data_IF_870488370423
#
_entry.id   IF_870488370423
#
_cell.length_a   1.000
_cell.length_b   1.000
_cell.length_c   1.000
_cell.angle_alpha   90.00
_cell.angle_beta   90.00
_cell.angle_gamma   90.00
#
_symmetry.space_group_name_H-M   'P 1'
#
loop_
_entity.id
_entity.type
_entity.pdbx_description
1 polymer ?
#
# COMPACT_ATOMS: atom_id res chain seq x y z
N UNK A 1 -18.04 -13.94 15.67
CA UNK A 1 -19.07 -15.36 16.19
C UNK A 1 -19.39 -16.26 15.20
N UNK A 2 -18.82 -17.66 15.03
CA UNK A 2 -19.12 -18.83 13.94
C UNK A 2 -20.50 -19.49 14.43
N UNK A 3 -21.35 -19.35 13.38
CA UNK A 3 -22.63 -19.86 13.80
C UNK A 3 -22.54 -20.98 12.71
N UNK A 4 -22.58 -22.67 13.46
CA UNK A 4 -22.52 -23.51 13.17
C UNK A 4 -23.78 -24.21 12.67
N UNK A 5 -23.83 -25.29 11.81
CA UNK A 5 -25.26 -26.24 11.84
C UNK A 5 -25.21 -28.04 13.29
N UNK A 6 -26.29 -28.22 13.04
CA UNK A 6 -26.07 -29.38 14.44
C UNK A 6 -25.20 -30.31 13.61
N UNK A 7 -24.94 -30.63 12.71
CA UNK A 7 -24.39 -31.61 12.10
C UNK A 7 -22.40 -30.83 12.34
N UNK A 8 -22.23 -29.88 12.21
CA UNK A 8 -20.89 -29.34 12.29
C UNK A 8 -21.11 -29.22 13.91
N UNK A 9 -21.23 -28.63 14.90
CA UNK A 9 -21.61 -28.90 16.30
C UNK A 9 -20.84 -30.60 16.96
N UNK A 10 -21.50 -31.59 16.19
CA UNK A 10 -21.55 -32.78 16.75
C UNK A 10 -20.01 -33.10 16.03
N UNK A 11 -19.41 -32.65 15.18
CA UNK A 11 -18.25 -32.50 14.77
C UNK A 11 -17.78 -32.06 15.42
N UNK A 12 -17.45 -30.76 15.89
CA UNK A 12 -16.27 -29.52 16.76
C UNK A 12 -16.44 -30.58 17.98
N UNK A 13 -17.15 -31.38 18.88
CA UNK A 13 -17.24 -32.03 19.83
C UNK A 13 -16.11 -32.76 19.97
N UNK A 14 -16.21 -33.44 19.21
CA UNK A 14 -15.27 -34.71 18.71
C UNK A 14 -13.91 -34.42 18.45
N UNK A 15 -13.64 -33.12 17.81
CA UNK A 15 -12.48 -32.62 17.46
C UNK A 15 -11.67 -31.94 18.75
N UNK A 16 -10.33 -31.14 18.62
CA UNK A 16 -9.71 -30.33 19.21
C UNK A 16 -9.88 -29.01 19.22
N UNK A 17 -11.07 -28.91 18.17
CA UNK A 17 -11.31 -27.51 17.77
C UNK A 17 -12.34 -26.83 18.48
N UNK A 18 -12.40 -25.55 19.33
CA UNK A 18 -13.24 -25.07 20.07
C UNK A 18 -13.79 -23.78 19.11
N UNK A 19 -15.11 -24.03 18.70
CA UNK A 19 -15.54 -22.81 17.87
C UNK A 19 -15.76 -21.93 19.04
N UNK A 20 -16.01 -21.74 19.74
CA UNK A 20 -15.65 -20.72 20.95
C UNK A 20 -14.86 -19.85 21.48
N UNK A 21 -13.28 -20.50 20.76
CA UNK A 21 -11.75 -19.87 20.52
C UNK A 21 -11.89 -19.59 19.57
N UNK A 22 -12.85 -19.82 18.18
CA UNK A 22 -12.28 -19.42 17.24
C UNK A 22 -12.50 -17.87 16.92
N UNK A 23 -11.26 -17.43 16.60
CA UNK A 23 -11.38 -15.73 16.43
C UNK A 23 -11.09 -15.40 14.68
N UNK A 24 -12.17 -14.97 14.18
CA UNK A 24 -12.36 -14.24 12.69
C UNK A 24 -11.30 -13.40 12.56
N UNK A 25 -10.21 -13.17 11.92
CA UNK A 25 -9.01 -12.66 11.65
C UNK A 25 -8.47 -12.23 10.37
N UNK A 26 -8.03 -11.29 9.90
CA UNK A 26 -7.50 -10.82 8.77
C UNK A 26 -6.49 -11.54 8.64
N UNK A 27 -5.86 -11.68 7.31
CA UNK A 27 -4.70 -12.89 6.62
C UNK A 27 -4.05 -11.53 6.18
N UNK A 28 -2.50 -12.31 6.91
CA UNK A 28 -1.21 -11.22 6.94
C UNK A 28 -0.34 -11.78 7.07
N UNK A 29 0.61 -11.72 5.70
CA UNK A 29 1.99 -12.71 5.69
C UNK A 29 2.68 -11.93 4.94
N UNK A 30 4.28 -12.26 4.81
CA UNK A 30 5.07 -11.64 4.35
C UNK A 30 6.03 -12.86 3.12
N UNK A 31 6.67 -12.31 2.81
CA UNK A 31 7.45 -13.30 1.40
C UNK A 31 8.96 -12.28 1.41
N UNK A 32 9.69 -12.79 1.66
CA UNK A 32 11.09 -12.59 1.58
C UNK A 32 12.46 -13.39 0.83
N UNK A 33 13.50 -11.74 0.29
CA UNK A 33 14.19 -12.97 -0.27
C UNK A 33 15.72 -12.86 0.47
N UNK A 34 15.96 -14.33 0.88
CA UNK A 34 17.01 -14.59 1.75
C UNK A 34 18.18 -14.29 1.40
N UNK A 35 18.53 -14.43 0.26
CA UNK A 35 19.73 -13.64 -0.44
C UNK A 35 19.71 -12.15 -0.58
N UNK A 36 18.77 -11.47 -0.17
CA UNK A 36 18.67 -10.12 -0.79
C UNK A 36 18.44 -9.75 -2.01
N UNK A 37 18.35 -10.37 -3.44
CA UNK A 37 18.08 -10.69 -4.24
C UNK A 37 17.01 -9.86 -4.54
N UNK A 38 16.27 -8.51 -5.39
CA UNK A 38 15.77 -7.82 -5.65
C UNK A 38 15.21 -8.66 -6.89
N UNK A 39 13.65 -8.37 -7.06
CA UNK A 39 13.56 -9.40 -7.73
C UNK A 39 11.89 -9.37 -8.12
N UNK A 40 10.65 -9.16 -9.13
CA UNK A 40 9.41 -9.10 -9.48
C UNK A 40 8.85 -10.37 -8.41
N UNK A 41 9.63 -11.47 -8.64
CA UNK A 41 9.24 -13.37 -8.23
C UNK A 41 8.26 -12.38 -6.58
N UNK A 42 8.78 -11.94 -5.64
CA UNK A 42 8.57 -11.54 -4.32
C UNK A 42 7.27 -10.95 -4.75
N UNK A 43 6.67 -10.52 -5.46
CA UNK A 43 5.91 -9.24 -6.04
C UNK A 43 4.32 -10.18 -6.38
N UNK A 44 5.07 -11.27 -7.16
CA UNK A 44 4.07 -12.78 -7.90
C UNK A 44 3.46 -13.87 -6.85
N UNK A 45 4.51 -14.16 -5.52
CA UNK A 45 4.49 -14.45 -4.63
C UNK A 45 3.64 -14.00 -3.60
N UNK A 46 3.62 -13.11 -3.46
CA UNK A 46 2.94 -11.74 -2.43
C UNK A 46 1.55 -11.87 -2.99
N UNK A 47 1.23 -11.70 -4.21
CA UNK A 47 -0.20 -11.68 -5.26
C UNK A 47 -0.83 -12.80 -4.57
N UNK A 48 0.02 -13.79 -4.78
CA UNK A 48 -0.60 -15.55 -4.66
C UNK A 48 -0.98 -15.77 -3.41
N UNK A 49 0.19 -14.63 -2.21
CA UNK A 49 -0.25 -15.09 -0.54
C UNK A 49 -2.02 -14.68 -0.49
N UNK A 50 -2.09 -13.29 -1.17
CA UNK A 50 -3.49 -12.38 -1.12
C UNK A 50 -4.65 -13.33 -1.67
N UNK A 51 -4.14 -13.91 -2.96
CA UNK A 51 -5.27 -14.12 -3.79
C UNK A 51 -5.98 -15.43 -2.30
N UNK A 52 -4.82 -16.33 -2.12
CA UNK A 52 -5.17 -17.39 -1.01
C UNK A 52 -6.00 -17.15 0.48
N UNK A 53 -5.75 -15.64 0.60
CA UNK A 53 -5.82 -15.37 2.09
C UNK A 53 -7.74 -14.39 1.74
N UNK A 54 -8.08 -14.58 0.24
CA UNK A 54 -9.53 -14.46 0.01
C UNK A 54 -10.41 -14.64 0.99
N UNK A 55 -10.45 -16.12 1.27
CA UNK A 55 -11.06 -16.16 2.34
C UNK A 55 -11.63 -16.08 3.67
N UNK A 56 -10.60 -15.05 4.33
CA UNK A 56 -10.39 -13.91 5.39
C UNK A 56 -10.59 -12.70 4.79
N UNK A 57 -10.95 -12.54 4.17
CA UNK A 57 -11.64 -11.08 3.60
C UNK A 57 -13.01 -10.89 3.61
N UNK A 58 -13.83 -10.11 4.00
CA UNK A 58 -15.24 -9.53 4.13
C UNK A 58 -15.19 -8.79 2.96
N UNK A 59 -16.33 -8.89 2.01
CA UNK A 59 -17.26 -7.63 0.89
C UNK A 59 -18.24 -7.38 1.54
N UNK A 60 -18.12 -6.06 1.17
CA UNK A 60 -19.55 -5.20 1.26
C UNK A 60 -20.71 -5.65 0.67
N UNK A 61 -21.79 -4.95 0.88
CA UNK A 61 -23.25 -5.51 0.37
C UNK A 61 -23.41 -5.66 -1.40
N UNK A 62 -22.27 -5.56 -2.20
CA UNK A 62 -22.46 -5.51 -3.28
C UNK A 62 -21.89 -7.18 -3.78
N UNK A 63 -21.25 -7.57 -2.67
CA UNK A 63 -20.38 -8.80 -2.97
C UNK A 63 -19.00 -8.76 -3.81
N UNK A 64 -18.79 -7.71 -4.09
CA UNK A 64 -17.52 -7.41 -5.49
C UNK A 64 -16.14 -6.61 -4.67
N UNK A 65 -17.02 -5.18 -3.73
CA UNK A 65 -15.92 -4.59 -3.02
C UNK A 65 -15.93 -5.42 -1.95
N UNK A 66 -14.06 -5.41 -1.37
CA UNK A 66 -13.98 -6.21 -0.39
C UNK A 66 -13.67 -4.90 0.54
N UNK A 67 -13.29 -5.10 2.17
CA UNK A 67 -12.86 -4.42 3.14
C UNK A 67 -11.39 -3.74 3.01
N UNK A 68 -10.49 -4.68 2.24
CA UNK A 68 -9.25 -3.85 2.13
C UNK A 68 -8.35 -5.13 1.79
N UNK A 69 -7.26 -4.69 0.97
CA UNK A 69 -6.22 -5.68 0.30
C UNK A 69 -4.88 -4.66 -0.08
N UNK A 70 -4.01 -5.00 0.65
CA UNK A 70 -2.30 -4.56 0.38
C UNK A 70 -1.34 -4.83 0.25
N UNK A 71 -0.18 -4.69 -0.03
CA UNK A 71 1.31 -5.38 -0.11
C UNK A 71 1.65 -3.96 0.30
N UNK A 72 2.67 -3.89 0.98
CA UNK A 72 3.88 -3.09 1.71
C UNK A 72 5.44 -3.46 0.58
N UNK A 73 6.01 -3.09 0.27
CA UNK A 73 7.52 -3.47 -0.41
C UNK A 73 8.54 -2.44 -0.50
N UNK A 74 9.53 -2.45 -0.73
CA UNK A 74 11.12 -1.55 -0.31
C UNK A 74 10.42 -0.98 -2.21
N UNK A 75 11.14 0.95 -1.93
CA UNK A 75 10.78 1.36 -3.04
C UNK A 75 11.41 0.85 -4.60
N UNK A 76 10.15 1.08 -5.66
CA UNK A 76 10.88 0.57 -6.50
C UNK A 76 11.50 1.60 -7.26
N UNK A 77 12.90 1.78 -7.08
CA UNK A 77 13.92 3.04 -7.67
C UNK A 77 13.30 3.14 -9.70
N UNK A 78 13.70 1.94 -10.48
CA UNK A 78 13.72 2.04 -11.98
C UNK A 78 12.00 2.22 -11.79
N UNK A 79 11.22 1.45 -11.43
CA UNK A 79 9.50 2.00 -11.79
C UNK A 79 9.69 3.75 -11.74
N UNK A 80 9.65 4.05 -10.78
CA UNK A 80 9.61 5.46 -9.97
C UNK A 80 10.60 6.69 -10.79
N UNK A 81 11.69 6.01 -11.20
CA UNK A 81 12.83 7.24 -12.13
C UNK A 81 12.05 7.23 -13.56
N UNK A 82 11.65 6.05 -13.89
CA UNK A 82 11.60 6.07 -15.42
C UNK A 82 9.89 6.83 -15.44
N UNK A 83 8.73 6.39 -14.47
CA UNK A 83 7.67 7.50 -14.22
C UNK A 83 8.17 9.06 -14.10
N UNK A 84 8.73 8.82 -13.13
CA UNK A 84 8.93 11.17 -12.84
C UNK A 84 9.81 11.47 -14.51
N UNK A 85 10.68 10.49 -14.58
CA UNK A 85 11.32 11.09 -16.28
C UNK A 85 10.61 11.71 -17.25
N UNK A 86 9.84 10.52 -17.33
CA UNK A 86 7.99 10.38 -18.51
C UNK A 86 7.27 12.11 -18.18
N UNK A 87 6.83 12.01 -16.89
CA UNK A 87 6.10 12.69 -16.46
C UNK A 87 6.54 13.98 -16.32
N UNK A 88 7.42 14.80 -15.82
CA UNK A 88 8.19 15.80 -15.45
C UNK A 88 9.26 16.36 -16.01
N UNK A 89 9.89 15.20 -16.59
CA UNK A 89 11.25 15.69 -17.32
C UNK A 89 12.40 16.04 -16.12
N UNK A 90 12.25 15.12 -15.02
CA UNK A 90 13.17 15.23 -13.96
C UNK A 90 13.62 13.71 -13.90
N UNK A 91 15.03 14.15 -13.53
CA UNK A 91 15.64 12.86 -12.87
C UNK A 91 15.79 12.87 -11.45
N UNK A 92 15.64 11.47 -10.72
CA UNK A 92 15.85 11.10 -9.36
C UNK A 92 16.73 11.38 -9.15
N UNK A 93 17.12 11.74 -7.37
CA UNK A 93 18.18 11.60 -6.88
C UNK A 93 18.37 10.58 -6.68
N UNK A 94 20.05 9.98 -6.62
CA UNK A 94 20.28 7.80 -6.48
C UNK A 94 19.45 7.33 -5.04
N UNK A 95 18.62 6.19 -5.47
CA UNK A 95 18.23 5.41 -3.95
C UNK A 95 18.97 6.21 -2.97
N UNK A 96 18.20 6.11 -1.95
CA UNK A 96 19.09 6.05 -0.24
C UNK A 96 18.80 7.92 -0.02
N UNK A 97 18.66 8.71 -1.33
CA UNK A 97 18.57 10.05 -1.08
C UNK A 97 17.89 11.14 -1.85
N UNK A 98 16.52 9.90 -2.22
CA UNK A 98 15.05 10.83 -2.07
C UNK A 98 14.07 9.52 -1.45
N UNK A 99 12.99 9.99 -0.63
CA UNK A 99 11.77 9.12 -0.14
C UNK A 99 10.65 9.88 -0.90
N UNK A 100 9.66 8.83 -0.99
CA UNK A 100 8.35 8.76 -1.14
C UNK A 100 7.13 8.82 -0.81
N UNK A 101 6.30 9.11 -1.62
CA UNK A 101 4.79 8.86 -0.04
C UNK A 101 3.57 8.86 -1.24
N UNK A 102 2.65 7.84 -0.68
CA UNK A 102 1.27 7.41 -1.05
C UNK A 102 0.56 8.74 -0.28
N UNK A 103 -0.37 9.80 -1.10
CA UNK A 103 -1.11 10.17 -0.37
C UNK A 103 -2.87 10.25 -1.38
N UNK A 104 -4.07 10.08 -0.21
CA UNK A 104 -5.12 9.68 -0.48
C UNK A 104 -6.23 10.86 -0.42
N UNK A 105 -6.59 11.53 -1.44
CA UNK A 105 -7.13 13.11 -1.39
C UNK A 105 -8.59 13.33 -1.84
N UNK A 106 -8.84 14.15 -1.86
CA UNK A 106 -10.77 14.33 -2.26
C UNK A 106 -9.64 15.48 -3.28
N UNK A 107 -10.90 15.29 -4.20
CA UNK A 107 -10.36 15.75 -5.56
C UNK A 107 -10.65 17.59 -5.69
N UNK A 108 -11.56 17.88 -4.76
CA UNK A 108 -11.62 19.55 -4.37
C UNK A 108 -11.24 19.46 -3.49
N UNK A 109 -9.98 18.99 -2.48
CA UNK A 109 -8.87 19.36 -1.53
C UNK A 109 -7.77 19.58 -2.30
N UNK A 110 -7.62 18.83 -3.09
CA UNK A 110 -6.23 18.35 -4.09
C UNK A 110 -4.72 19.59 -3.80
N UNK A 111 -5.24 20.62 -4.45
CA UNK A 111 -4.92 21.90 -4.36
C UNK A 111 -4.21 22.24 -3.14
N UNK A 112 -4.85 22.74 -2.21
CA UNK A 112 -4.79 22.83 -0.94
C UNK A 112 -4.37 21.97 -0.03
N UNK A 113 -4.55 20.36 -0.40
CA UNK A 113 -3.48 19.39 0.33
C UNK A 113 -1.45 19.48 -0.23
N UNK A 114 -2.03 19.90 -1.73
CA UNK A 114 -0.89 20.06 -2.21
C UNK A 114 0.26 21.43 -1.59
N UNK A 115 -0.21 22.88 -1.65
CA UNK A 115 0.07 23.27 -0.63
C UNK A 115 0.42 23.02 0.64
N UNK A 116 -0.47 22.46 1.43
CA UNK A 116 -0.39 22.25 2.95
C UNK A 116 0.97 21.66 2.66
N UNK A 117 1.26 20.14 2.19
CA UNK A 117 2.54 19.48 2.14
C UNK A 117 3.50 20.53 1.62
N UNK A 118 3.45 20.89 0.68
CA UNK A 118 4.99 22.01 0.33
C UNK A 118 5.19 22.83 0.98
N UNK A 119 4.31 23.93 2.18
CA UNK A 119 4.81 24.46 3.53
C UNK A 119 4.85 23.33 4.52
N UNK A 120 4.56 22.21 5.00
CA UNK A 120 5.24 21.44 5.91
C UNK A 120 6.73 21.05 5.34
N UNK A 121 6.59 20.58 4.33
CA UNK A 121 8.05 20.12 3.54
C UNK A 121 8.75 21.40 3.41
N UNK A 122 8.67 22.24 3.15
CA UNK A 122 9.68 23.67 3.52
C UNK A 122 10.26 23.57 5.09
N UNK A 123 9.03 23.68 5.79
CA UNK A 123 9.50 23.35 7.63
C UNK A 123 10.36 22.28 8.05
N UNK A 124 10.02 21.18 7.28
CA UNK A 124 10.94 19.68 7.73
C UNK A 124 13.02 19.84 6.91
N UNK A 125 12.20 21.15 6.32
CA UNK A 125 13.67 21.27 5.14
C UNK A 125 14.05 20.10 4.35
N UNK A 126 12.69 19.76 3.45
CA UNK A 126 12.47 19.15 2.37
C UNK A 126 12.40 19.32 1.52
N UNK A 127 12.98 19.26 0.27
CA UNK A 127 12.11 19.57 -0.78
C UNK A 127 11.42 18.43 -2.37
N UNK A 128 10.14 18.91 -2.17
CA UNK A 128 9.06 18.20 -3.12
C UNK A 128 9.77 18.68 -4.52
N UNK A 129 10.03 16.75 -5.07
CA UNK A 129 10.66 16.74 -6.50
C UNK A 129 9.20 16.94 -7.72
N UNK A 130 8.80 15.89 -6.85
CA UNK A 130 7.50 15.80 -8.32
C UNK A 130 6.04 15.02 -7.77
N UNK A 131 5.00 14.90 -8.63
CA UNK A 131 3.47 14.70 -7.58
C UNK A 131 3.04 13.95 -9.11
N UNK A 132 2.93 12.93 -9.13
CA UNK A 132 2.67 11.31 -10.04
C UNK A 132 1.43 11.24 -9.63
N UNK A 133 0.42 11.02 -10.58
CA UNK A 133 -0.62 10.31 -10.71
C UNK A 133 -0.26 8.67 -10.92
N UNK A 134 -1.51 8.10 -10.35
CA UNK A 134 -0.63 6.28 -9.92
C UNK A 134 -1.76 5.87 -11.50
N UNK A 135 -0.82 4.94 -11.99
CA UNK A 135 -2.02 4.50 -13.44
C UNK A 135 -2.59 3.09 -12.58
N UNK A 136 -4.25 3.38 -12.09
CA UNK A 136 -4.91 3.21 -12.20
C UNK A 136 -6.22 2.00 -12.68
N UNK A 137 -6.66 1.17 -12.32
CA UNK A 137 -7.59 0.23 -13.51
C UNK A 137 -9.66 0.17 -12.70
N UNK A 138 -10.19 1.41 -12.71
CA UNK A 138 -11.03 1.66 -12.03
C UNK A 138 -12.34 0.45 -12.05
N UNK A 139 -12.07 -0.01 -13.53
CA UNK A 139 -13.01 -1.10 -13.77
C UNK A 139 -12.79 -2.72 -13.31
N UNK A 140 -12.17 -2.42 -12.37
CA UNK A 140 -12.12 -3.52 -11.38
C UNK A 140 -12.24 -3.58 -10.29
N UNK A 141 -12.98 -2.46 -9.77
CA UNK A 141 -13.59 -1.64 -8.46
C UNK A 141 -15.36 -2.11 -8.51
N UNK A 142 -15.72 -2.57 -7.26
CA UNK A 142 -16.87 -2.84 -6.79
C UNK A 142 -17.78 -1.56 -6.80
N UNK A 143 -19.12 -1.36 -7.02
CA UNK A 143 -19.61 -0.50 -7.06
C UNK A 143 -19.59 0.20 -5.52
N UNK A 144 -19.56 -0.09 -3.93
CA UNK A 144 -19.23 0.65 -2.68
C UNK A 144 -18.36 1.28 -2.90
N UNK A 145 -16.89 0.50 -3.60
CA UNK A 145 -15.62 1.09 -3.26
C UNK A 145 -15.64 2.25 -4.28
N UNK A 146 -16.32 2.40 -5.83
CA UNK A 146 -16.13 3.34 -6.08
C UNK A 146 -16.92 4.73 -5.98
N UNK A 147 -17.56 4.71 -4.87
CA UNK A 147 -18.52 5.59 -4.44
C UNK A 147 -17.14 6.69 -3.39
N UNK A 148 -16.82 5.76 -3.31
CA UNK A 148 -15.31 6.29 -2.18
C UNK A 148 -14.11 6.18 -2.58
N UNK A 149 -13.72 6.16 -3.87
CA UNK A 149 -12.66 5.85 -4.51
C UNK A 149 -11.66 7.28 -4.14
N UNK A 150 -10.55 7.42 -3.47
CA UNK A 150 -9.92 8.63 -3.32
C UNK A 150 -9.09 8.99 -4.90
N UNK A 151 -8.88 10.31 -4.34
CA UNK A 151 -7.72 10.75 -5.65
C UNK A 151 -6.32 10.33 -5.07
N UNK A 152 -5.39 9.34 -5.59
CA UNK A 152 -4.34 8.93 -4.88
C UNK A 152 -3.48 9.63 -5.92
N UNK A 153 -1.97 10.11 -4.97
CA UNK A 153 -0.64 10.73 -5.73
C UNK A 153 0.23 10.17 -4.69
N UNK A 154 1.21 9.94 -5.70
CA UNK A 154 2.34 9.65 -5.12
C UNK A 154 3.48 11.31 -5.29
N UNK A 155 4.07 11.37 -4.13
CA UNK A 155 4.69 12.50 -3.75
C UNK A 155 6.30 11.59 -3.92
N UNK A 156 7.38 12.86 -4.50
CA UNK A 156 8.47 12.20 -4.34
C UNK A 156 9.24 13.54 -3.58
N UNK A 157 10.01 13.36 -2.95
CA UNK A 157 11.05 14.35 -2.09
C UNK A 157 12.38 13.83 -1.66
N UNK A 158 13.32 14.86 -1.34
CA UNK A 158 14.94 14.32 -0.80
C UNK A 158 15.14 15.79 0.12
N UNK A 159 15.81 15.22 1.02
CA UNK A 159 16.63 16.57 1.89
C UNK A 159 17.34 17.56 1.22
N UNK A 160 17.08 18.60 1.31
CA UNK A 160 18.21 20.16 1.35
C UNK A 160 19.45 19.83 1.45
N UNK A 161 20.08 19.14 2.15
CA UNK A 161 21.20 19.22 2.63
C UNK A 161 21.76 17.83 2.02
N UNK A 162 22.19 16.93 1.10
CA UNK A 162 22.69 16.09 0.67
C UNK A 162 23.71 15.77 1.01
N UNK A 163 24.96 16.87 1.45
CA UNK A 163 26.12 16.91 2.26
C UNK A 163 26.32 16.01 3.54
N UNK A 164 25.49 15.31 4.38
CA UNK A 164 25.77 14.77 5.82
C UNK A 164 24.81 14.11 5.86
N UNK A 165 24.23 13.15 5.38
CA UNK A 165 22.74 12.21 5.78
C UNK A 165 23.86 10.64 5.59
N UNK A 166 24.68 10.68 6.53
CA UNK A 166 25.37 8.98 6.38
C UNK A 166 24.47 8.05 7.00
N UNK A 167 23.52 8.53 7.88
CA UNK A 167 23.08 7.98 9.04
C UNK A 167 21.23 8.15 9.51
N UNK A 168 20.63 8.73 8.69
CA UNK A 168 19.19 8.66 8.58
C UNK A 168 18.41 8.07 7.21
N UNK A 169 18.16 6.95 7.57
CA UNK A 169 17.36 6.18 7.08
C UNK A 169 15.67 6.85 6.44
N UNK A 170 15.53 7.99 5.84
CA UNK A 170 14.31 8.77 5.29
C UNK A 170 13.54 7.82 4.98
N UNK A 171 12.86 6.37 5.46
CA UNK A 171 11.91 5.75 5.41
C UNK A 171 10.54 6.72 5.65
N UNK A 172 10.28 7.65 4.96
CA UNK A 172 8.67 7.42 5.00
C UNK A 172 7.90 6.72 4.16
N UNK A 173 7.32 5.43 5.83
CA UNK A 173 6.74 4.53 5.22
C UNK A 173 4.77 4.75 5.45
N UNK A 174 4.34 5.09 4.22
CA UNK A 174 2.88 5.27 4.25
C UNK A 174 2.14 3.73 4.09
#
# INVERSE_FOLDING_TARGET
>A
MVILSKKQEQVAEKSLWLPQLERDGCGVGFVVSIKGIKTHKILCEARTMLERMAHRGACACDNDSGDGAGVLTAIPDLLYRKSVRKQDEIELPPPGQYATGILFLHEDSYKQAKEAFGDLARACHVRVISWRKLDTNRSSLGEEAMKTEPLIRQVSNCSYNLHNIDHLPIHFIC
#
